data_IF_186627763161
#
_entry.id   IF_186627763161
#
_cell.length_a   1.000
_cell.length_b   1.000
_cell.length_c   1.000
_cell.angle_alpha   90.00
_cell.angle_beta   90.00
_cell.angle_gamma   90.00
#
_symmetry.space_group_name_H-M   'P 1'
#
loop_
_entity.id
_entity.type
_entity.pdbx_description
1 polymer ?
#
# COMPACT_ATOMS: atom_id res chain seq x y z
N UNK A 1 18.50 -29.65 -6.75
CA UNK A 1 17.14 -29.89 -5.90
C UNK A 1 16.65 -27.98 -5.58
N UNK A 2 15.78 -27.75 -6.59
CA UNK A 2 15.24 -26.36 -6.65
C UNK A 2 14.02 -26.69 -5.22
N UNK A 3 14.44 -25.80 -4.39
CA UNK A 3 13.48 -25.41 -3.14
C UNK A 3 12.57 -24.70 -3.73
N UNK A 4 11.41 -25.11 -3.75
CA UNK A 4 10.42 -23.80 -4.30
C UNK A 4 9.86 -23.51 -3.74
N UNK A 5 9.66 -22.19 -3.44
CA UNK A 5 9.67 -20.60 -3.08
C UNK A 5 8.08 -20.72 -2.40
N UNK A 6 7.24 -21.79 -3.16
CA UNK A 6 5.81 -21.67 -2.39
C UNK A 6 5.71 -23.33 -1.90
N UNK A 7 4.92 -23.34 -0.70
CA UNK A 7 4.24 -24.01 -0.37
C UNK A 7 2.94 -24.38 -1.38
N UNK A 8 2.37 -25.71 -1.99
CA UNK A 8 1.69 -25.86 -2.53
C UNK A 8 1.22 -27.29 -2.72
N UNK A 9 0.09 -27.45 -1.87
CA UNK A 9 0.16 -28.83 -1.56
C UNK A 9 -0.59 -29.36 -3.13
N UNK A 10 -0.63 -30.57 -3.15
CA UNK A 10 -1.00 -31.42 -4.63
C UNK A 10 -2.64 -31.64 -4.47
N UNK A 11 -3.54 -31.53 -2.95
CA UNK A 11 -4.84 -31.29 -3.29
C UNK A 11 -5.04 -29.60 -4.31
N UNK A 12 -4.58 -29.11 -3.53
CA UNK A 12 -4.66 -27.55 -4.13
C UNK A 12 -3.93 -27.22 -5.66
N UNK A 13 -3.10 -27.80 -5.95
CA UNK A 13 -2.93 -27.99 -7.15
C UNK A 13 -3.84 -28.82 -8.24
N UNK A 14 -4.34 -29.83 -7.37
CA UNK A 14 -5.65 -30.43 -8.62
C UNK A 14 -6.86 -29.47 -8.70
N UNK A 15 -7.16 -29.10 -7.51
CA UNK A 15 -7.88 -28.11 -7.69
C UNK A 15 -7.99 -26.72 -8.52
N UNK A 16 -6.69 -25.97 -8.84
CA UNK A 16 -6.45 -25.04 -9.04
C UNK A 16 -6.32 -25.56 -10.78
N UNK A 17 -6.29 -27.22 -11.33
CA UNK A 17 -5.94 -27.39 -12.46
C UNK A 17 -7.28 -27.47 -12.93
N UNK A 18 -8.35 -27.72 -12.34
CA UNK A 18 -9.69 -27.79 -12.43
C UNK A 18 -10.48 -26.95 -12.38
N UNK A 19 -9.88 -25.73 -11.53
CA UNK A 19 -10.91 -24.43 -11.55
C UNK A 19 -10.97 -23.69 -12.40
N UNK A 20 -11.58 -22.49 -12.36
CA UNK A 20 -11.63 -21.56 -13.81
C UNK A 20 -10.34 -20.51 -14.45
N UNK A 21 -10.91 -20.53 -15.40
CA UNK A 21 -10.21 -19.48 -15.83
C UNK A 21 -9.20 -18.33 -15.05
N UNK A 22 -10.39 -17.71 -13.74
CA UNK A 22 -9.67 -16.74 -12.69
C UNK A 22 -9.18 -17.35 -11.78
N UNK A 23 -8.91 -18.89 -11.49
CA UNK A 23 -8.45 -19.51 -10.15
C UNK A 23 -6.79 -19.75 -10.73
N UNK A 24 -6.69 -20.19 -12.20
CA UNK A 24 -5.48 -20.19 -12.78
C UNK A 24 -5.03 -19.05 -12.98
N UNK A 25 -5.60 -18.43 -13.37
CA UNK A 25 -4.79 -17.09 -13.82
C UNK A 25 -4.24 -16.35 -11.89
N UNK A 26 -5.16 -16.60 -11.56
CA UNK A 26 -4.39 -16.16 -10.31
C UNK A 26 -2.97 -16.90 -9.53
N UNK A 27 -3.34 -17.82 -9.67
CA UNK A 27 -2.39 -19.00 -9.18
C UNK A 27 -1.11 -18.74 -10.24
N UNK A 28 -1.21 -18.33 -11.62
CA UNK A 28 -0.13 -17.91 -12.47
C UNK A 28 0.62 -16.94 -11.83
N UNK A 29 -0.32 -15.67 -11.65
CA UNK A 29 0.10 -14.50 -11.40
C UNK A 29 0.90 -14.11 -9.94
N UNK A 30 0.38 -14.95 -9.47
CA UNK A 30 1.20 -15.06 -7.66
C UNK A 30 2.34 -15.83 -7.46
N UNK A 31 2.25 -16.87 -7.84
CA UNK A 31 2.99 -17.89 -7.58
C UNK A 31 4.27 -18.34 -8.55
N UNK A 32 3.73 -18.41 -10.13
CA UNK A 32 4.42 -18.45 -10.84
C UNK A 32 5.28 -17.80 -11.81
N UNK A 33 4.75 -16.59 -12.05
CA UNK A 33 5.00 -14.92 -12.76
C UNK A 33 4.74 -13.60 -11.73
N UNK A 34 5.31 -13.81 -10.67
CA UNK A 34 4.91 -12.56 -9.89
C UNK A 34 5.53 -11.29 -10.52
N UNK A 35 6.30 -11.08 -11.85
CA UNK A 35 7.05 -9.79 -12.22
C UNK A 35 5.53 -8.73 -12.44
N UNK A 36 4.70 -9.54 -13.03
CA UNK A 36 3.48 -8.35 -13.45
C UNK A 36 2.96 -7.98 -12.62
N UNK A 37 2.21 -8.63 -11.58
CA UNK A 37 1.93 -8.09 -10.15
C UNK A 37 2.79 -7.00 -9.52
N UNK A 38 3.92 -7.22 -9.36
CA UNK A 38 5.56 -6.10 -8.90
C UNK A 38 5.18 -5.29 -10.10
N UNK A 39 5.06 -5.68 -11.16
CA UNK A 39 5.11 -3.98 -12.25
C UNK A 39 3.88 -3.16 -12.61
N UNK A 40 2.96 -3.91 -11.79
CA UNK A 40 1.70 -3.03 -11.90
C UNK A 40 1.52 -3.26 -13.14
N UNK A 41 1.16 -4.66 -13.97
CA UNK A 41 1.41 -4.96 -15.31
C UNK A 41 0.12 -6.00 -15.16
N UNK A 42 -0.39 -5.95 -13.91
CA UNK A 42 -1.49 -7.22 -13.59
C UNK A 42 -1.93 -6.62 -12.25
N UNK A 43 -3.67 -6.43 -13.17
CA UNK A 43 -4.25 -6.36 -11.75
C UNK A 43 -4.99 -7.89 -11.26
N UNK A 44 -5.30 -7.43 -9.86
CA UNK A 44 -5.71 -9.05 -9.20
C UNK A 44 -6.96 -8.61 -8.97
N UNK A 45 -8.25 -7.59 -9.55
CA UNK A 45 -9.29 -7.19 -9.58
C UNK A 45 -10.48 -8.25 -9.52
N UNK A 46 -10.03 -8.99 -10.61
CA UNK A 46 -10.65 -10.13 -11.82
C UNK A 46 -10.60 -11.40 -10.34
N UNK A 47 -9.82 -11.36 -9.49
CA UNK A 47 -10.25 -12.50 -8.33
C UNK A 47 -11.90 -11.75 -7.19
N UNK A 48 -12.21 -10.94 -7.29
CA UNK A 48 -13.45 -10.73 -7.13
C UNK A 48 -14.76 -11.90 -7.64
N UNK A 49 -14.42 -12.21 -8.62
CA UNK A 49 -15.37 -12.89 -9.50
C UNK A 49 -15.30 -14.58 -8.85
N UNK A 50 -14.36 -15.10 -8.41
CA UNK A 50 -13.82 -16.16 -7.81
C UNK A 50 -15.16 -16.66 -7.03
N UNK A 51 -15.58 -18.09 -7.60
CA UNK A 51 -16.65 -18.26 -6.82
C UNK A 51 -16.21 -19.27 -5.49
N UNK A 52 -17.10 -19.09 -4.08
CA UNK A 52 -17.06 -19.57 -2.47
C UNK A 52 -15.88 -20.60 -2.96
N UNK A 53 -15.63 -21.69 -3.48
CA UNK A 53 -14.74 -22.89 -2.98
C UNK A 53 -13.45 -22.38 -3.66
N UNK A 54 -13.47 -21.75 -5.22
CA UNK A 54 -12.38 -21.03 -5.51
C UNK A 54 -10.99 -19.62 -4.54
N UNK A 55 -12.20 -19.02 -4.23
CA UNK A 55 -11.70 -18.29 -3.32
C UNK A 55 -10.99 -18.49 -1.91
N UNK A 56 -12.12 -19.62 -0.96
CA UNK A 56 -11.25 -20.77 -0.26
C UNK A 56 -9.72 -21.15 -0.71
N UNK A 57 -9.42 -21.74 -1.96
CA UNK A 57 -7.99 -22.26 -2.38
C UNK A 57 -7.55 -20.94 -2.48
N UNK A 58 -7.64 -20.23 -2.58
CA UNK A 58 -7.03 -18.97 -3.19
C UNK A 58 -6.31 -18.00 -1.77
N UNK A 59 -7.31 -18.11 -1.23
CA UNK A 59 -6.90 -17.83 0.22
C UNK A 59 -5.81 -18.27 1.43
N UNK A 60 -6.40 -19.89 0.98
CA UNK A 60 -5.34 -21.19 1.62
C UNK A 60 -4.27 -21.07 1.02
N UNK A 61 -4.42 -20.91 -0.16
CA UNK A 61 -2.56 -20.80 -0.57
C UNK A 61 -2.02 -19.59 -0.21
N UNK A 62 -2.21 -18.41 0.18
CA UNK A 62 -2.17 -17.16 0.34
C UNK A 62 -1.51 -17.33 1.76
N UNK A 63 -2.33 -17.61 2.75
CA UNK A 63 -1.94 -18.14 4.32
C UNK A 63 -0.99 -19.09 4.33
N UNK A 64 -0.54 -20.25 3.56
CA UNK A 64 0.46 -20.88 3.88
C UNK A 64 1.37 -20.20 3.33
N UNK A 65 1.48 -19.26 2.73
CA UNK A 65 2.98 -18.50 1.93
C UNK A 65 2.90 -17.26 2.73
N UNK A 66 2.21 -16.80 3.34
CA UNK A 66 2.52 -15.47 4.15
C UNK A 66 3.82 -15.04 4.17
N UNK A 67 4.63 -16.35 5.37
CA UNK A 67 5.49 -16.09 5.96
C UNK A 67 6.92 -15.66 4.94
N UNK A 68 6.42 -15.24 3.73
CA UNK A 68 7.17 -15.31 2.52
C UNK A 68 7.24 -13.11 2.66
N UNK A 69 6.18 -12.71 3.50
CA UNK A 69 5.81 -11.77 3.40
C UNK A 69 6.55 -9.90 2.52
N UNK A 70 6.50 -11.03 1.03
CA UNK A 70 7.03 -10.23 -0.10
C UNK A 70 5.57 -9.36 -0.72
N UNK A 71 6.17 -8.39 -1.53
CA UNK A 71 5.17 -7.74 -2.22
C UNK A 71 3.69 -8.15 -2.70
N UNK A 72 4.25 -9.25 -3.42
CA UNK A 72 3.02 -10.04 -4.30
C UNK A 72 2.01 -10.78 -3.19
N UNK A 73 2.44 -11.47 -2.20
CA UNK A 73 1.84 -12.07 -1.07
C UNK A 73 0.88 -10.70 -0.77
N UNK A 74 1.44 -9.98 -0.58
CA UNK A 74 0.63 -8.72 0.84
C UNK A 74 -0.15 -7.95 -0.33
N UNK A 75 -0.33 -8.32 -1.59
CA UNK A 75 -0.83 -7.59 -2.99
C UNK A 75 -2.06 -8.62 -3.19
N UNK A 76 -1.83 -9.76 -2.77
CA UNK A 76 -2.47 -11.21 -3.03
C UNK A 76 -4.12 -10.94 -1.49
N UNK A 77 -3.41 -10.84 -0.51
CA UNK A 77 -3.86 -10.67 0.93
C UNK A 77 -5.10 -9.75 0.40
N UNK A 78 -4.44 -8.43 -0.43
CA UNK A 78 -5.47 -7.06 -0.37
C UNK A 78 -6.65 -7.74 -1.34
N UNK A 79 -6.13 -8.31 -2.19
CA UNK A 79 -7.11 -8.03 -3.54
C UNK A 79 -8.08 -9.65 -3.00
N UNK A 80 -7.82 -10.47 -2.23
CA UNK A 80 -8.72 -11.30 -1.70
C UNK A 80 -9.69 -11.01 -0.46
N UNK A 81 -9.37 -9.62 -0.26
CA UNK A 81 -9.76 -9.15 0.81
C UNK A 81 -9.97 -10.04 2.35
N UNK A 82 -8.76 -10.91 2.37
CA UNK A 82 -8.76 -11.94 3.54
C UNK A 82 -8.37 -11.26 4.77
N UNK A 83 -9.25 -11.01 5.70
CA UNK A 83 -9.35 -10.49 7.03
C UNK A 83 -8.66 -11.70 7.92
N UNK A 84 -8.08 -12.78 7.76
CA UNK A 84 -8.52 -13.80 8.35
C UNK A 84 -6.56 -14.16 9.09
N UNK A 85 -6.15 -13.37 8.15
CA UNK A 85 -4.79 -13.29 8.23
C UNK A 85 -4.46 -12.22 8.95
N UNK A 86 -5.10 -11.51 9.32
CA UNK A 86 -4.56 -10.21 10.40
C UNK A 86 -3.90 -10.47 11.87
N UNK A 87 -3.98 -11.26 12.37
CA UNK A 87 -3.05 -12.43 13.51
C UNK A 87 -1.83 -12.31 12.66
N UNK A 88 -1.64 -13.38 12.08
CA UNK A 88 -0.47 -13.69 11.70
C UNK A 88 0.57 -12.12 10.95
N UNK A 89 -0.18 -11.68 10.13
CA UNK A 89 0.45 -10.20 9.95
C UNK A 89 0.54 -9.56 11.08
N UNK A 90 0.04 -9.21 11.87
CA UNK A 90 0.79 -8.58 13.24
C UNK A 90 1.45 -9.50 13.93
N UNK A 91 1.87 -10.50 13.58
CA UNK A 91 3.13 -11.53 14.36
C UNK A 91 4.41 -11.16 13.51
N UNK A 92 3.93 -11.12 11.60
CA UNK A 92 5.04 -10.71 10.79
C UNK A 92 5.20 -9.50 11.32
N UNK A 93 4.99 -8.24 11.70
CA UNK A 93 4.90 -6.98 11.93
C UNK A 93 6.04 -6.84 13.00
N UNK A 94 5.58 -7.73 14.51
CA UNK A 94 6.30 -7.64 15.52
C UNK A 94 7.97 -8.41 14.90
N UNK A 95 7.74 -9.15 14.67
CA UNK A 95 9.29 -10.21 13.52
C UNK A 95 10.05 -9.69 12.44
N UNK A 96 9.62 -8.17 12.29
CA UNK A 96 10.73 -8.18 11.00
C UNK A 96 11.10 -7.16 11.19
N UNK A 97 12.85 -6.99 11.38
CA UNK A 97 14.08 -6.05 11.37
C UNK A 97 13.64 -4.58 10.90
N UNK A 98 13.76 -4.77 9.39
CA UNK A 98 13.80 -3.93 8.77
C UNK A 98 12.11 -2.93 8.97
N UNK A 99 12.39 -1.06 8.88
CA UNK A 99 11.70 -0.69 8.91
C UNK A 99 10.63 -0.08 7.65
N UNK A 100 11.54 -0.39 6.58
CA UNK A 100 10.57 -0.87 5.22
C UNK A 100 9.71 -2.13 4.82
N UNK A 101 10.11 -2.89 5.75
CA UNK A 101 9.39 -4.61 5.89
C UNK A 101 8.50 -4.00 6.64
N UNK A 102 8.14 -3.69 7.56
CA UNK A 102 7.41 -3.34 9.18
C UNK A 102 6.42 -2.15 8.06
N UNK A 103 6.72 -1.12 7.20
CA UNK A 103 5.63 -0.14 6.72
C UNK A 103 5.21 -0.82 5.74
N UNK A 104 5.49 -2.28 4.67
CA UNK A 104 4.97 -2.95 3.69
C UNK A 104 3.77 -3.46 4.44
N UNK A 105 3.90 -4.29 5.57
CA UNK A 105 3.36 -5.22 6.45
C UNK A 105 2.11 -4.32 7.30
N UNK A 106 2.21 -3.41 7.25
CA UNK A 106 1.62 -2.14 8.17
C UNK A 106 0.16 -1.32 7.05
N UNK A 107 0.76 -1.33 5.79
CA UNK A 107 -0.11 -1.15 4.90
C UNK A 107 -0.83 -1.96 4.45
N UNK A 108 -0.36 -3.40 4.19
CA UNK A 108 -1.46 -4.07 4.26
C UNK A 108 -2.35 -4.45 5.43
N UNK A 109 -1.98 -4.65 6.49
CA UNK A 109 -3.16 -4.19 7.62
C UNK A 109 -4.02 -2.77 7.52
N UNK A 110 -3.15 -1.79 7.11
CA UNK A 110 -3.97 -0.80 6.97
C UNK A 110 -4.88 -0.49 5.54
N UNK A 111 -4.70 -1.10 4.49
CA UNK A 111 -5.55 -1.68 3.40
C UNK A 111 -7.03 -2.59 4.11
N UNK A 112 -6.79 -3.47 4.70
CA UNK A 112 -7.40 -4.63 5.46
C UNK A 112 -8.85 -3.83 6.93
N UNK A 113 -8.00 -3.39 7.10
CA UNK A 113 -8.30 -3.00 8.71
C UNK A 113 -8.57 -1.76 8.90
N UNK A 114 -7.81 -1.01 8.42
CA UNK A 114 -7.61 0.60 9.04
C UNK A 114 -6.44 0.43 10.77
N UNK A 115 -5.71 -0.54 10.56
CA UNK A 115 -4.49 -0.92 11.92
C UNK A 115 -3.69 0.34 11.80
N UNK A 116 -3.79 0.82 12.97
CA UNK A 116 -2.98 2.07 13.78
C UNK A 116 -1.19 2.17 13.51
N UNK A 117 -0.84 0.66 13.45
CA UNK A 117 0.88 0.61 13.27
C UNK A 117 0.95 1.43 11.64
N UNK A 118 0.17 1.40 10.92
CA UNK A 118 0.73 1.98 9.25
C UNK A 118 1.03 3.74 9.60
N UNK A 119 0.39 4.33 10.21
CA UNK A 119 0.76 6.21 10.48
C UNK A 119 1.78 6.03 11.63
N UNK A 120 1.61 5.21 12.59
CA UNK A 120 2.95 4.84 13.32
C UNK A 120 4.24 4.85 12.30
N UNK A 121 4.36 3.50 11.60
CA UNK A 121 5.32 3.35 11.02
C UNK A 121 5.71 4.27 10.24
N UNK A 122 4.57 5.07 9.96
CA UNK A 122 5.11 6.37 8.51
C UNK A 122 5.72 7.63 9.62
N UNK A 123 5.05 7.85 10.70
CA UNK A 123 6.00 8.66 11.64
C UNK A 123 7.27 8.10 12.29
N UNK A 124 7.76 6.94 12.15
CA UNK A 124 9.36 6.22 12.17
C UNK A 124 9.96 6.98 11.02
N UNK A 125 9.44 6.78 9.59
CA UNK A 125 9.92 6.62 8.34
C UNK A 125 10.47 8.19 8.31
N UNK A 126 9.42 9.26 8.61
CA UNK A 126 10.17 10.49 9.16
C UNK A 126 10.92 11.10 9.61
N UNK A 127 11.40 10.15 10.70
CA UNK A 127 12.53 10.61 11.35
C UNK A 127 13.96 10.03 11.20
N UNK A 128 13.83 9.13 10.64
CA UNK A 128 15.20 7.82 10.03
C UNK A 128 15.86 8.70 9.09
N UNK A 129 17.07 8.56 9.38
CA UNK A 129 18.28 9.12 8.60
C UNK A 129 18.42 8.33 6.94
N UNK A 130 17.36 8.36 6.22
CA UNK A 130 17.14 7.13 5.11
C UNK A 130 16.41 7.92 3.95
N UNK A 131 17.22 8.63 3.17
CA UNK A 131 16.43 9.21 1.80
C UNK A 131 15.40 8.53 1.04
N UNK A 132 16.02 7.34 0.60
CA UNK A 132 15.14 6.51 0.17
C UNK A 132 14.33 5.96 0.52
N UNK A 133 14.06 5.45 1.43
CA UNK A 133 13.47 5.08 2.45
C UNK A 133 12.01 6.16 2.80
N UNK A 134 12.17 7.05 2.50
CA UNK A 134 11.06 8.25 2.75
C UNK A 134 10.46 8.53 1.38
N UNK A 135 11.18 8.64 0.43
CA UNK A 135 10.83 8.36 -0.76
C UNK A 135 9.90 7.64 -1.44
N UNK A 136 10.53 6.45 -0.77
CA UNK A 136 9.51 5.48 -0.88
C UNK A 136 7.94 5.26 -0.80
N UNK A 137 8.08 5.86 0.58
CA UNK A 137 6.55 6.03 1.23
C UNK A 137 5.83 7.26 1.30
N UNK A 138 6.46 8.32 0.87
CA UNK A 138 6.22 9.44 0.54
C UNK A 138 4.45 9.26 -0.32
N UNK A 139 4.49 8.65 -1.19
CA UNK A 139 3.26 8.35 -2.15
C UNK A 139 2.31 7.26 -1.43
N UNK A 140 2.96 6.74 -0.20
CA UNK A 140 1.30 6.41 1.02
C UNK A 140 0.83 7.10 1.75
N UNK A 141 1.83 8.00 1.93
CA UNK A 141 1.10 8.94 3.19
C UNK A 141 0.02 9.34 3.35
N UNK A 142 -0.74 9.88 2.37
CA UNK A 142 -1.86 9.75 1.60
C UNK A 142 -3.34 9.10 2.25
N UNK A 143 -2.66 7.61 2.17
CA UNK A 143 -4.07 6.36 2.39
C UNK A 143 -4.21 6.68 3.87
N UNK A 144 -3.48 7.11 4.68
CA UNK A 144 -4.51 8.03 5.87
C UNK A 144 -5.66 8.55 5.96
N UNK A 145 -5.76 9.16 4.88
CA UNK A 145 -6.71 10.22 4.55
C UNK A 145 -7.50 11.34 5.90
N UNK A 146 -6.56 11.18 6.75
CA UNK A 146 -6.82 12.69 7.90
C UNK A 146 -5.62 13.94 7.81
N UNK A 147 -6.21 14.51 9.33
CA UNK A 147 -4.90 15.56 9.30
C UNK A 147 -3.07 14.86 9.71
N UNK A 148 -3.14 13.25 9.71
CA UNK A 148 -2.04 12.84 10.27
C UNK A 148 -0.96 12.76 8.69
N UNK A 149 -2.15 12.36 7.65
CA UNK A 149 -1.25 12.73 6.88
C UNK A 149 -0.62 13.84 5.55
N UNK A 150 -1.12 14.71 6.12
CA UNK A 150 -0.94 16.43 6.24
C UNK A 150 0.50 17.22 7.08
N UNK A 151 0.33 16.40 8.53
CA UNK A 151 1.56 16.48 9.27
C UNK A 151 2.36 15.76 9.03
N UNK A 152 2.78 14.66 8.40
CA UNK A 152 3.39 13.70 7.75
C UNK A 152 4.52 14.25 6.65
N UNK A 153 3.80 14.61 5.76
CA UNK A 153 4.12 15.47 4.36
C UNK A 153 4.75 16.60 5.19
N UNK A 154 4.24 17.47 6.02
CA UNK A 154 5.25 18.71 6.33
C UNK A 154 6.13 18.68 7.42
N UNK A 155 5.87 17.72 8.09
CA UNK A 155 7.39 17.27 8.68
C UNK A 155 8.54 17.31 7.84
N UNK A 156 7.99 16.48 6.68
CA UNK A 156 9.42 15.98 5.51
C UNK A 156 9.30 17.38 4.51
N UNK A 157 9.35 18.74 4.74
CA UNK A 157 9.05 19.79 3.86
C UNK A 157 10.52 20.34 4.52
N UNK A 158 10.72 20.14 5.34
CA UNK A 158 12.06 20.51 6.60
C UNK A 158 13.43 19.39 6.51
N UNK A 159 13.06 18.40 6.12
CA UNK A 159 14.00 17.18 5.65
C UNK A 159 15.35 17.95 5.11
N UNK A 160 16.87 17.14 4.96
CA UNK A 160 17.78 17.39 4.77
C UNK A 160 17.72 17.04 3.26
N UNK A 161 17.53 15.97 2.89
CA UNK A 161 17.02 15.94 1.46
C UNK A 161 16.43 16.79 0.53
N UNK A 162 17.28 16.71 -0.44
CA UNK A 162 16.40 18.28 -1.38
C UNK A 162 15.20 17.14 -2.31
N UNK A 163 15.41 16.00 -2.35
CA UNK A 163 14.57 15.34 -3.50
C UNK A 163 12.88 15.20 -2.40
N UNK A 164 13.80 14.88 -1.27
CA UNK A 164 12.71 14.19 -0.19
C UNK A 164 11.54 15.79 -0.06
N UNK A 165 12.24 16.69 -0.19
CA UNK A 165 11.48 18.11 0.38
C UNK A 165 10.77 18.27 -1.07
N UNK A 166 10.94 18.26 -1.98
CA UNK A 166 10.50 18.13 -3.64
C UNK A 166 9.09 17.72 -3.34
N UNK A 167 9.28 16.10 -3.17
CA UNK A 167 8.38 15.18 -3.42
C UNK A 167 7.07 15.64 -2.55
N UNK A 168 7.68 16.14 -1.18
CA UNK A 168 6.40 15.77 -0.24
C UNK A 168 5.58 17.50 -0.43
N UNK A 169 6.76 18.83 -1.05
CA UNK A 169 6.39 20.18 -1.63
C UNK A 169 4.89 19.60 -2.91
N UNK A 170 5.42 18.64 -3.75
CA UNK A 170 4.68 17.79 -4.98
C UNK A 170 3.03 17.43 -4.78
N UNK A 171 3.36 16.46 -3.27
CA UNK A 171 2.08 15.29 -2.77
C UNK A 171 1.26 16.73 -2.43
N UNK A 172 1.83 17.88 -1.55
CA UNK A 172 0.91 18.76 -0.97
C UNK A 172 0.36 19.58 -1.66
N UNK A 173 0.93 19.85 -3.14
CA UNK A 173 0.42 20.37 -4.24
C UNK A 173 -0.62 19.69 -5.08
N UNK A 174 -0.76 18.44 -4.82
CA UNK A 174 -1.35 17.59 -5.89
C UNK A 174 -2.58 17.15 -4.90
N UNK A 175 -2.60 17.07 -3.41
CA UNK A 175 -3.86 17.15 -2.63
C UNK A 175 -4.55 17.78 -2.48
N UNK A 176 -3.87 19.30 -2.74
CA UNK A 176 -4.68 21.00 -3.07
C UNK A 176 -5.00 21.46 -4.47
N UNK A 177 -4.33 20.87 -5.10
CA UNK A 177 -4.91 21.53 -6.71
C UNK A 177 -5.16 20.62 -7.65
N UNK A 178 -4.54 19.40 -7.49
CA UNK A 178 -5.42 17.66 -8.11
C UNK A 178 -3.80 17.12 -8.73
N UNK A 179 -4.08 16.09 -9.12
CA UNK A 179 -3.01 15.45 -9.89
C UNK A 179 -1.98 15.68 -11.17
N UNK A 180 -2.88 17.06 -11.94
CA UNK A 180 -2.71 17.48 -13.11
C UNK A 180 -1.65 18.05 -13.30
N UNK A 181 -0.87 18.77 -12.37
CA UNK A 181 0.26 19.69 -12.28
C UNK A 181 1.77 18.97 -12.46
N UNK A 182 1.85 17.55 -12.98
CA UNK A 182 3.05 17.01 -13.35
C UNK A 182 4.08 17.66 -14.41
N UNK A 183 3.52 18.70 -15.29
CA UNK A 183 4.08 19.35 -16.46
C UNK A 183 4.20 20.70 -16.37
N UNK A 184 3.37 21.28 -14.69
CA UNK A 184 3.54 22.65 -14.76
C UNK A 184 4.72 23.07 -13.22
N UNK A 185 4.75 24.20 -12.99
CA UNK A 185 5.54 24.71 -11.75
C UNK A 185 4.84 24.33 -10.47
N UNK A 186 4.89 23.95 -9.82
CA UNK A 186 4.41 24.00 -8.28
C UNK A 186 4.18 25.82 -8.17
N UNK A 187 2.40 25.64 -7.79
CA UNK A 187 1.39 26.89 -7.00
C UNK A 187 2.14 26.96 -5.97
N UNK A 188 2.72 25.88 -5.30
CA UNK A 188 2.99 26.46 -3.81
C UNK A 188 4.17 25.97 -3.21
N UNK A 189 5.42 26.53 -2.93
CA UNK A 189 6.37 26.18 -2.34
C UNK A 189 6.69 25.48 -1.05
N UNK A 190 7.32 24.89 -0.60
CA UNK A 190 7.74 24.59 0.74
C UNK A 190 7.17 25.68 1.73
N UNK A 191 7.52 26.75 2.03
CA UNK A 191 7.84 27.41 2.53
C UNK A 191 6.35 27.92 2.85
N UNK A 192 5.53 28.38 1.85
CA UNK A 192 3.99 28.43 1.99
C UNK A 192 3.19 27.72 2.54
N UNK A 193 3.51 26.40 2.39
CA UNK A 193 3.05 25.16 3.36
C UNK A 193 3.41 25.47 4.74
N UNK A 194 4.71 25.78 5.22
CA UNK A 194 5.33 26.09 6.29
C UNK A 194 4.41 26.62 7.11
N UNK A 195 4.43 27.92 6.31
CA UNK A 195 3.27 29.26 6.95
C UNK A 195 2.18 28.63 7.69
N UNK A 196 1.64 27.83 6.83
CA UNK A 196 0.08 27.34 7.11
C UNK A 196 0.00 26.36 8.04
N UNK A 197 1.10 25.40 8.65
CA UNK A 197 1.12 24.07 9.04
C UNK A 197 0.40 24.09 10.39
N UNK A 198 0.32 25.49 10.81
CA UNK A 198 -0.56 25.67 12.21
C UNK A 198 -1.87 25.99 12.25
N UNK A 199 -2.50 26.47 10.86
CA UNK A 199 -3.66 26.75 10.64
C UNK A 199 -4.79 26.04 10.36
N UNK A 200 -5.60 25.31 11.39
CA UNK A 200 -6.91 24.41 11.29
C UNK A 200 -7.65 24.57 10.22
N UNK A 201 -8.12 26.18 9.64
CA UNK A 201 -8.76 26.25 8.36
C UNK A 201 -8.00 25.24 7.16
N UNK A 202 -7.11 25.93 7.43
CA UNK A 202 -6.05 25.11 6.54
C UNK A 202 -6.26 23.71 6.05
N UNK A 203 -5.96 23.30 7.53
CA UNK A 203 -5.87 21.75 7.78
C UNK A 203 -6.86 20.71 6.74
N UNK A 204 -7.93 21.44 7.92
CA UNK A 204 -9.56 21.01 7.41
C UNK A 204 -9.35 20.91 6.05
N UNK A 205 -9.27 22.23 4.89
CA UNK A 205 -9.39 22.25 3.53
C UNK A 205 -8.65 21.15 2.58
N UNK A 206 -7.28 20.88 3.51
CA UNK A 206 -6.20 19.90 2.64
C UNK A 206 -7.03 18.72 2.76
N UNK A 207 -7.46 18.20 4.10
CA UNK A 207 -8.36 16.69 4.78
C UNK A 207 -9.37 16.60 3.81
N UNK A 208 -10.60 17.85 2.99
CA UNK A 208 -11.51 17.64 2.54
C UNK A 208 -11.15 17.74 1.41
N UNK A 209 -10.01 17.96 0.81
CA UNK A 209 -9.33 17.86 -0.67
C UNK A 209 -9.03 16.69 -1.32
N UNK A 210 -8.07 15.85 0.25
CA UNK A 210 -7.91 14.42 0.08
C UNK A 210 -9.01 13.77 -0.06
N UNK A 211 -10.13 13.97 0.93
CA UNK A 211 -11.54 12.98 0.63
C UNK A 211 -12.04 13.41 -0.29
N UNK A 212 -12.20 14.43 -0.68
CA UNK A 212 -13.32 14.11 -2.13
C UNK A 212 -12.55 13.73 -3.56
N UNK A 213 -11.31 14.02 -3.46
CA UNK A 213 -10.30 13.27 -4.90
C UNK A 213 -10.28 12.17 -4.42
N UNK A 214 -9.91 12.08 -3.09
CA UNK A 214 -10.10 10.10 -2.72
C UNK A 214 -10.91 8.69 -3.32
N UNK A 215 -12.45 9.73 -2.81
CA UNK A 215 -13.59 9.37 -3.79
C UNK A 215 -13.47 8.73 -4.63
N UNK A 216 -12.81 9.10 -6.03
CA UNK A 216 -12.94 8.98 -7.39
C UNK A 216 -11.83 7.56 -7.30
N UNK A 217 -10.52 8.01 -5.89
CA UNK A 217 -9.61 6.35 -6.75
C UNK A 217 -9.89 5.23 -5.38
N UNK A 218 -10.68 5.22 -4.67
CA UNK A 218 -11.94 4.44 -4.27
C UNK A 218 -12.47 3.91 -4.90
N UNK A 219 -12.98 4.18 -6.40
CA UNK A 219 -13.97 3.87 -6.64
C UNK A 219 -12.74 2.57 -7.40
N UNK A 220 -11.33 2.15 -7.52
CA UNK A 220 -10.93 1.20 -8.29
C UNK A 220 -11.37 -0.20 -7.08
N UNK A 221 -11.12 0.03 -5.87
CA UNK A 221 -10.78 -1.07 -4.51
C UNK A 221 -12.76 -1.56 -4.47
N UNK A 222 -13.76 -0.71 -5.05
CA UNK A 222 -15.07 -1.25 -4.21
C UNK A 222 -16.12 -1.83 -5.78
N UNK A 223 -15.49 -2.41 -6.88
CA UNK A 223 -15.93 -2.56 -8.23
C UNK A 223 -15.44 -4.14 -8.22
#
# INVERSE_FOLDING_TARGET
>A
MSTKKYDVPSSTALAIRKGSGNLRSFYNHVFVHPMGVVRNEVDLSYVQELGGSELDVAKDLVQRNLHCTDAVMLEAVVALQDMDVIPDLENCLKAVPTLGQRTLIAATLWRLNRHASFPECLAEVVKVDNEALKEAQIPRMHWIGDERSIHLLMQLLEDRGQFVRYLATTRLNDIEFGDRHHNEPLRKSADDYLAQRKDPAFLRMMVNHMTERYLDHLYWWKK
#
